data_IF_863707671755
#
_entry.id   IF_863707671755
#
_cell.length_a   1.000
_cell.length_b   1.000
_cell.length_c   1.000
_cell.angle_alpha   90.00
_cell.angle_beta   90.00
_cell.angle_gamma   90.00
#
_symmetry.space_group_name_H-M   'P 1'
#
loop_
_entity.id
_entity.type
_entity.pdbx_description
1 polymer ?
#
# COMPACT_ATOMS: atom_id res chain seq x y z
N UNK A 1 -29.88 -52.40 -31.48
CA UNK A 1 -28.17 -51.83 -31.10
C UNK A 1 -28.35 -50.43 -31.79
N UNK A 2 -28.54 -50.14 -30.93
CA UNK A 2 -28.25 -48.59 -31.93
C UNK A 2 -27.28 -47.31 -31.66
N UNK A 3 -26.13 -47.23 -32.31
CA UNK A 3 -24.89 -46.55 -31.55
C UNK A 3 -25.24 -44.74 -32.15
N UNK A 4 -25.08 -44.57 -30.67
CA UNK A 4 -25.13 -42.76 -30.87
C UNK A 4 -23.55 -42.47 -30.82
N UNK A 5 -23.01 -41.84 -32.08
CA UNK A 5 -21.67 -41.53 -32.24
C UNK A 5 -21.82 -39.91 -31.39
N UNK A 6 -21.34 -39.75 -30.37
CA UNK A 6 -20.67 -38.48 -30.20
C UNK A 6 -19.05 -37.77 -30.70
N UNK A 7 -19.59 -36.88 -31.66
CA UNK A 7 -18.62 -35.73 -32.02
C UNK A 7 -17.88 -34.70 -30.82
N UNK A 8 -17.00 -35.32 -30.27
CA UNK A 8 -16.49 -34.35 -29.52
C UNK A 8 -15.37 -33.05 -30.14
N UNK A 9 -15.93 -32.11 -29.93
CA UNK A 9 -15.34 -31.00 -30.64
C UNK A 9 -14.00 -30.75 -29.73
N UNK A 10 -12.68 -30.90 -30.27
CA UNK A 10 -11.53 -30.75 -29.27
C UNK A 10 -11.30 -28.79 -29.95
N UNK A 11 -12.18 -27.66 -29.03
CA UNK A 11 -11.98 -26.15 -29.06
C UNK A 11 -10.41 -26.27 -28.42
N UNK A 12 -9.42 -26.30 -29.46
CA UNK A 12 -7.43 -25.79 -29.03
C UNK A 12 -7.83 -23.87 -28.46
N UNK A 13 -7.81 -23.86 -27.32
CA UNK A 13 -7.61 -22.28 -26.78
C UNK A 13 -5.94 -22.60 -27.48
N UNK A 14 -5.40 -21.62 -28.61
CA UNK A 14 -4.28 -21.13 -28.35
C UNK A 14 -3.57 -19.81 -27.38
N UNK A 15 -2.85 -20.64 -26.18
CA UNK A 15 -2.14 -19.77 -25.42
C UNK A 15 -1.27 -18.59 -26.17
N UNK A 16 -1.75 -16.99 -26.48
CA UNK A 16 -0.10 -16.39 -26.73
C UNK A 16 1.27 -16.57 -25.57
N UNK A 17 2.05 -16.88 -26.25
CA UNK A 17 3.50 -16.92 -25.28
C UNK A 17 3.92 -15.13 -24.65
N UNK A 18 4.14 -15.55 -23.34
CA UNK A 18 3.99 -13.89 -22.43
C UNK A 18 5.20 -13.46 -23.35
N UNK A 19 5.15 -12.40 -23.34
CA UNK A 19 5.95 -11.04 -23.92
C UNK A 19 6.77 -10.58 -22.67
N UNK A 20 8.30 -10.36 -22.51
CA UNK A 20 9.35 -9.75 -21.60
C UNK A 20 9.71 -8.82 -22.08
N UNK A 21 8.70 -7.71 -21.17
CA UNK A 21 9.13 -5.85 -21.21
C UNK A 21 10.35 -6.08 -20.20
N UNK A 22 10.93 -5.34 -20.60
CA UNK A 22 12.03 -4.75 -19.60
C UNK A 22 11.75 -3.09 -19.06
N UNK A 23 11.45 -3.41 -17.40
CA UNK A 23 11.40 -2.19 -16.99
C UNK A 23 12.19 -1.54 -16.18
N UNK A 24 12.61 0.00 -15.98
CA UNK A 24 13.77 0.75 -15.43
C UNK A 24 12.79 0.92 -14.25
N UNK A 25 12.85 0.59 -13.04
CA UNK A 25 12.36 1.35 -12.11
C UNK A 25 13.38 2.82 -11.59
N UNK A 26 12.47 3.67 -11.00
CA UNK A 26 13.69 4.63 -10.62
C UNK A 26 14.41 4.46 -9.19
N UNK A 27 15.32 4.64 -8.57
CA UNK A 27 16.00 4.28 -7.17
C UNK A 27 14.87 5.01 -6.10
N UNK A 28 14.29 3.89 -5.29
CA UNK A 28 14.05 4.48 -4.11
C UNK A 28 14.84 4.95 -2.92
N UNK A 29 14.85 5.72 -3.65
CA UNK A 29 15.44 7.23 -2.61
C UNK A 29 14.63 8.42 -2.24
N UNK A 30 13.04 7.86 -2.43
CA UNK A 30 11.97 9.06 -2.16
C UNK A 30 11.77 9.45 -0.22
N UNK A 31 11.80 10.46 -0.06
CA UNK A 31 11.48 11.27 1.01
C UNK A 31 10.24 10.94 1.53
N UNK A 32 9.59 11.47 2.62
CA UNK A 32 7.97 12.03 3.05
C UNK A 32 8.28 13.46 2.71
N UNK A 33 7.58 14.28 2.03
CA UNK A 33 7.91 15.64 2.06
C UNK A 33 7.19 15.69 2.92
N UNK A 34 7.15 17.39 2.78
CA UNK A 34 6.62 18.27 3.88
C UNK A 34 4.90 18.20 3.90
N UNK A 35 4.46 18.71 4.32
CA UNK A 35 2.72 18.71 3.89
C UNK A 35 2.56 19.85 4.13
N UNK A 36 3.36 21.07 3.87
CA UNK A 36 2.81 22.69 4.40
C UNK A 36 2.60 23.29 5.22
N UNK A 37 2.63 24.47 5.54
CA UNK A 37 2.76 25.63 6.62
C UNK A 37 1.93 24.96 7.68
N UNK A 38 1.99 24.91 8.94
CA UNK A 38 1.46 24.46 9.72
C UNK A 38 0.92 23.30 10.66
N UNK A 39 1.43 22.30 9.61
CA UNK A 39 1.18 21.23 9.19
C UNK A 39 2.57 20.17 10.07
N UNK A 40 2.33 19.20 10.75
CA UNK A 40 3.30 18.78 11.40
C UNK A 40 4.22 17.85 10.66
N UNK A 41 5.94 18.14 10.91
CA UNK A 41 7.05 17.92 10.32
C UNK A 41 7.08 16.58 9.61
N UNK A 42 7.83 16.42 8.68
CA UNK A 42 7.80 14.92 8.32
C UNK A 42 9.44 14.26 8.78
N UNK A 43 10.20 15.26 9.74
CA UNK A 43 11.31 15.10 9.96
C UNK A 43 11.77 13.33 11.09
N UNK A 44 10.45 13.42 11.92
CA UNK A 44 10.30 12.08 12.47
C UNK A 44 10.09 10.51 11.62
N UNK A 45 8.94 10.82 11.04
CA UNK A 45 9.13 9.82 10.32
C UNK A 45 10.12 9.65 9.01
N UNK A 46 10.96 10.46 8.21
CA UNK A 46 12.03 10.34 7.44
C UNK A 46 12.82 9.64 8.22
N UNK A 47 13.27 10.00 9.72
CA UNK A 47 14.28 9.52 10.40
C UNK A 47 13.98 8.17 11.00
N UNK A 48 13.14 7.93 10.88
CA UNK A 48 12.56 6.75 11.84
C UNK A 48 12.17 5.61 10.91
N UNK A 49 11.25 5.69 9.68
CA UNK A 49 10.38 4.72 9.27
C UNK A 49 11.79 4.34 8.07
N UNK A 50 12.56 4.75 7.37
CA UNK A 50 13.27 4.43 6.26
C UNK A 50 14.58 3.23 6.41
N UNK A 51 14.30 2.91 7.42
CA UNK A 51 15.30 2.13 7.85
C UNK A 51 15.22 0.86 7.59
N UNK A 52 13.81 0.46 7.41
CA UNK A 52 13.04 -0.94 6.83
C UNK A 52 12.48 -0.69 5.64
N UNK A 53 12.05 0.07 5.11
CA UNK A 53 11.18 0.30 4.04
C UNK A 53 11.33 1.39 3.61
N UNK A 54 10.53 1.11 2.08
CA UNK A 54 10.61 2.71 0.90
C UNK A 54 9.22 3.45 1.95
N UNK A 55 8.96 4.47 1.61
CA UNK A 55 8.04 5.37 1.91
C UNK A 55 6.36 4.77 1.01
N UNK A 56 6.61 4.57 -0.45
CA UNK A 56 5.16 3.85 -0.62
C UNK A 56 4.59 2.46 -0.51
N UNK A 57 5.28 1.76 1.04
CA UNK A 57 4.88 1.00 1.74
C UNK A 57 3.71 1.92 2.92
N UNK A 58 4.02 2.49 3.01
CA UNK A 58 3.29 3.84 3.78
C UNK A 58 2.56 4.36 3.03
N UNK A 59 2.97 5.33 2.42
CA UNK A 59 1.66 6.08 1.69
C UNK A 59 0.69 5.21 0.76
N UNK A 60 1.03 3.78 0.37
CA UNK A 60 0.02 3.20 -0.29
C UNK A 60 -0.99 2.71 0.42
N UNK A 61 -1.27 3.11 1.77
CA UNK A 61 -2.08 2.19 2.98
C UNK A 61 -3.36 2.64 2.61
N UNK A 62 -4.50 1.96 2.73
CA UNK A 62 -5.90 2.60 3.07
C UNK A 62 -6.19 3.67 3.77
N UNK A 63 -7.43 4.80 3.70
CA UNK A 63 -7.63 5.63 4.59
C UNK A 63 -7.75 4.36 5.87
N UNK A 64 -6.90 5.21 6.87
CA UNK A 64 -7.13 4.76 8.58
C UNK A 64 -7.49 5.60 9.32
N UNK A 65 -8.50 6.03 10.42
CA UNK A 65 -8.89 6.62 11.54
C UNK A 65 -7.54 6.56 12.53
N UNK A 66 -7.24 7.48 13.40
CA UNK A 66 -6.24 8.05 13.69
C UNK A 66 -5.63 6.93 14.87
N UNK A 67 -6.69 6.53 15.27
CA UNK A 67 -6.90 5.23 16.28
C UNK A 67 -5.80 4.56 15.24
N UNK A 68 -6.55 3.40 14.12
CA UNK A 68 -5.85 2.94 13.72
C UNK A 68 -3.94 2.98 13.04
N UNK A 69 -3.97 4.79 12.73
CA UNK A 69 -2.37 4.85 12.46
C UNK A 69 -1.91 4.88 13.45
N UNK A 70 -2.22 5.35 14.51
CA UNK A 70 -1.56 4.86 16.27
C UNK A 70 -0.97 3.35 16.27
N UNK A 71 -1.94 2.40 16.31
CA UNK A 71 -1.92 1.07 16.03
C UNK A 71 -0.96 0.50 15.05
N UNK A 72 -0.64 1.21 13.95
CA UNK A 72 0.15 0.39 13.21
C UNK A 72 2.08 1.03 13.72
N UNK A 73 1.70 2.38 13.85
CA UNK A 73 3.12 3.13 14.81
C UNK A 73 3.16 2.19 15.91
N UNK A 74 2.66 1.61 16.64
CA UNK A 74 2.46 0.87 17.47
C UNK A 74 3.51 -0.48 17.63
N UNK A 75 2.45 -1.13 16.47
CA UNK A 75 3.16 -2.52 15.47
C UNK A 75 4.68 -2.14 15.33
N UNK A 76 4.91 -1.01 14.52
CA UNK A 76 6.57 -1.22 14.30
C UNK A 76 7.51 -0.76 15.17
N UNK A 77 6.99 -0.44 16.47
CA UNK A 77 7.43 -0.66 17.66
C UNK A 77 8.00 -1.82 18.20
N UNK A 78 6.73 -2.52 18.45
CA UNK A 78 6.69 -3.56 19.47
C UNK A 78 6.68 -5.11 18.82
N UNK A 79 6.02 -4.81 17.48
CA UNK A 79 6.40 -6.76 16.75
C UNK A 79 7.41 -6.68 16.10
N UNK A 80 7.99 -4.87 15.07
CA UNK A 80 8.82 -4.75 14.52
C UNK A 80 10.29 -4.31 15.08
N UNK A 81 10.17 -4.38 16.70
CA UNK A 81 11.54 -3.74 17.20
C UNK A 81 12.03 -2.04 16.56
N UNK A 82 11.50 -1.53 15.68
CA UNK A 82 11.97 -0.06 15.40
C UNK A 82 12.21 0.59 16.58
N UNK A 83 13.10 1.47 16.72
CA UNK A 83 13.88 1.51 17.68
C UNK A 83 13.26 3.50 17.85
N UNK A 84 11.86 3.41 17.73
CA UNK A 84 11.24 5.17 17.62
C UNK A 84 10.80 5.14 18.95
N UNK A 85 11.27 6.04 19.75
CA UNK A 85 11.02 6.98 20.84
C UNK A 85 8.97 7.07 20.55
N UNK A 86 8.90 7.24 21.98
CA UNK A 86 7.56 8.05 22.57
C UNK A 86 7.14 9.46 21.54
N UNK A 87 7.91 9.99 21.87
CA UNK A 87 7.79 11.29 21.47
C UNK A 87 7.90 11.42 19.56
N UNK A 88 8.82 10.66 19.06
CA UNK A 88 8.88 10.29 17.86
C UNK A 88 7.56 9.60 17.16
N UNK A 89 7.08 8.47 18.24
CA UNK A 89 5.64 7.73 17.31
C UNK A 89 4.34 8.55 17.70
N UNK A 90 4.49 10.00 18.62
CA UNK A 90 3.62 10.63 18.13
C UNK A 90 3.62 11.61 17.36
N UNK A 91 4.55 12.47 17.12
CA UNK A 91 4.81 13.03 15.75
C UNK A 91 4.51 12.26 14.88
N UNK A 92 5.37 11.05 14.41
CA UNK A 92 5.21 10.15 13.04
C UNK A 92 3.29 9.70 13.28
N UNK A 93 2.76 9.71 14.04
CA UNK A 93 1.14 9.95 14.03
C UNK A 93 0.45 10.97 13.55
N UNK A 94 0.46 11.77 14.38
CA UNK A 94 0.48 13.27 13.72
C UNK A 94 0.26 13.48 12.48
N UNK A 95 1.91 13.09 11.50
CA UNK A 95 2.41 13.27 10.46
C UNK A 95 1.34 12.80 9.54
N UNK A 96 1.25 10.89 10.09
CA UNK A 96 0.09 10.20 8.78
C UNK A 96 -1.47 10.33 9.34
N UNK A 97 -1.67 10.78 10.73
CA UNK A 97 -3.22 11.39 10.53
C UNK A 97 -3.48 12.70 9.20
N UNK A 98 -2.35 13.85 9.39
CA UNK A 98 -2.42 14.96 8.82
C UNK A 98 -2.46 14.67 7.08
N UNK A 99 -1.07 13.60 6.40
CA UNK A 99 -0.99 13.27 5.32
C UNK A 99 -2.79 12.51 4.95
N UNK A 100 -3.12 11.35 5.21
CA UNK A 100 -4.30 10.40 5.14
C UNK A 100 -5.63 11.68 4.92
N UNK A 101 -5.63 12.50 5.88
CA UNK A 101 -6.69 13.60 5.81
C UNK A 101 -6.63 14.63 4.46
N UNK A 102 -5.49 14.32 4.01
CA UNK A 102 -5.66 15.24 2.45
C UNK A 102 -5.71 14.09 1.34
N UNK A 103 -5.59 13.09 1.58
CA UNK A 103 -5.74 11.99 0.94
C UNK A 103 -6.69 11.71 0.22
N UNK A 104 -7.86 12.25 1.36
CA UNK A 104 -9.50 11.82 1.25
C UNK A 104 -10.13 12.32 0.14
N UNK A 105 -10.62 11.44 -0.85
CA UNK A 105 -11.60 12.13 -1.93
C UNK A 105 -12.77 12.44 -1.40
N UNK A 106 -13.35 12.98 -1.62
CA UNK A 106 -15.28 13.29 -1.61
C UNK A 106 -15.96 12.06 -2.26
N UNK A 107 -15.92 10.95 -0.90
CA UNK A 107 -16.93 9.55 -0.91
C UNK A 107 -15.82 8.67 -1.95
N UNK A 108 -15.69 7.90 -1.19
CA UNK A 108 -14.75 6.24 -1.72
C UNK A 108 -16.10 5.89 -2.73
N UNK A 109 -15.57 5.43 -4.31
CA UNK A 109 -15.90 4.47 -4.86
C UNK A 109 -16.25 3.01 -4.14
N UNK A 110 -17.74 2.68 -4.16
CA UNK A 110 -17.28 1.20 -3.47
C UNK A 110 -16.40 0.31 -4.11
N UNK A 111 -15.73 -0.50 -3.40
CA UNK A 111 -14.51 -1.41 -4.02
C UNK A 111 -15.26 -2.74 -4.82
N UNK A 112 -14.75 -2.73 -6.02
CA UNK A 112 -15.51 -3.77 -6.56
C UNK A 112 -15.51 -4.92 -6.18
N UNK A 113 -16.91 -5.79 -6.41
CA UNK A 113 -17.05 -7.03 -5.53
C UNK A 113 -15.98 -7.97 -6.10
N UNK A 114 -15.15 -8.53 -5.76
CA UNK A 114 -14.23 -9.80 -5.86
C UNK A 114 -14.71 -10.94 -6.92
N UNK A 115 -13.78 -10.71 -8.13
CA UNK A 115 -14.21 -11.42 -9.45
C UNK A 115 -14.55 -12.68 -8.77
N UNK A 116 -15.34 -13.48 -9.58
CA UNK A 116 -15.12 -14.84 -9.06
C UNK A 116 -13.99 -15.46 -9.95
N UNK A 117 -13.54 -16.40 -9.58
CA UNK A 117 -12.82 -17.33 -9.91
C UNK A 117 -13.45 -18.57 -10.47
#
# INVERSE_FOLDING_TARGET
MRGVLIVAGLLLVAAAPPRIVAISLPAATAMFAELGPGQPSADAINNNCLACHSTEMVLNQPHLTPAEWAGEVTKMRQVYKAPVSDADAAAITAWLVAHDARRRPETPPKSPAKSPG
#
